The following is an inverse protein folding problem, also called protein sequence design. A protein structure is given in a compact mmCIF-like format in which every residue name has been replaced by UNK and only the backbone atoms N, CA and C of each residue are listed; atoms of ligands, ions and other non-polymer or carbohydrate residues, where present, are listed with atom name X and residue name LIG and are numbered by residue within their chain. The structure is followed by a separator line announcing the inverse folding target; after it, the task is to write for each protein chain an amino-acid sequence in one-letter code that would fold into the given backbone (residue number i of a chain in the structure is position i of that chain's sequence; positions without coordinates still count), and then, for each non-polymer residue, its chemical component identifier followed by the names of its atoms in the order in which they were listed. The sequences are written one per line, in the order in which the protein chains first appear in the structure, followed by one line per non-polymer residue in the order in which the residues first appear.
data_IF_078897920626
#
_entry.id   IF_078897920626
#
_cell.length_a   1.000
_cell.length_b   1.000
_cell.length_c   1.000
_cell.angle_alpha   90.00
_cell.angle_beta   90.00
_cell.angle_gamma   90.00
#
_symmetry.space_group_name_H-M   'P 1'
#
loop_
_entity.id
_entity.type
_entity.pdbx_description
1 polymer ?
#
# COMPACT_ATOMS: atom_id res chain seq x y z
N UNK A 1 9.95 -19.14 34.67
CA UNK A 1 10.30 -17.62 34.35
C UNK A 1 9.57 -17.47 32.69
N UNK A 2 8.63 -15.63 33.31
CA UNK A 2 7.63 -15.72 32.41
C UNK A 2 8.78 -15.16 31.20
N UNK A 3 8.42 -14.94 29.61
CA UNK A 3 9.47 -14.41 28.77
C UNK A 3 9.02 -13.04 29.05
N UNK A 4 10.16 -12.40 28.33
CA UNK A 4 10.09 -10.77 28.52
C UNK A 4 9.24 -10.59 26.40
N UNK A 5 8.91 -9.51 26.61
CA UNK A 5 8.78 -8.80 25.12
C UNK A 5 9.89 -8.56 24.80
N UNK A 6 10.62 -8.59 23.56
CA UNK A 6 11.91 -7.91 22.47
C UNK A 6 11.42 -6.55 22.54
N UNK A 7 12.55 -5.90 22.66
CA UNK A 7 12.77 -4.55 22.07
C UNK A 7 12.14 -4.13 19.83
N UNK A 8 11.89 -3.31 19.78
CA UNK A 8 11.67 -2.60 18.90
C UNK A 8 13.50 -3.01 18.00
N UNK A 9 13.35 -3.12 16.30
CA UNK A 9 14.73 -3.43 15.86
C UNK A 9 14.85 -2.58 14.75
N UNK A 10 14.02 -1.85 14.60
CA UNK A 10 13.65 -0.82 13.30
C UNK A 10 12.72 0.62 13.61
N UNK A 11 13.63 1.23 12.96
CA UNK A 11 12.86 3.07 13.41
C UNK A 11 11.33 2.80 13.05
N UNK A 12 10.09 3.48 13.31
CA UNK A 12 8.57 3.50 12.79
C UNK A 12 8.73 5.36 12.61
N UNK A 13 8.19 5.08 11.56
CA UNK A 13 7.12 6.56 11.61
C UNK A 13 5.87 6.70 12.00
N UNK A 14 6.41 7.35 13.71
CA UNK A 14 5.38 6.98 14.63
C UNK A 14 3.86 7.55 14.30
N UNK A 15 2.95 6.76 13.81
CA UNK A 15 1.19 7.28 13.84
C UNK A 15 0.75 6.89 14.66
N UNK A 16 0.74 6.14 15.68
CA UNK A 16 0.23 5.23 16.98
C UNK A 16 -0.09 6.20 17.91
N UNK A 17 -1.52 6.31 18.34
CA UNK A 17 -2.05 7.08 19.16
C UNK A 17 -1.95 5.91 20.50
N UNK A 18 -0.99 6.08 21.85
CA UNK A 18 -0.94 4.82 23.02
C UNK A 18 -2.17 5.43 23.09
N UNK A 19 -2.79 4.63 23.68
CA UNK A 19 -4.15 4.98 24.85
C UNK A 19 -3.46 5.48 25.96
N UNK A 20 -4.05 6.78 26.45
CA UNK A 20 -3.54 7.15 28.56
C UNK A 20 -3.67 6.16 29.44
N UNK A 21 -4.39 5.10 29.36
CA UNK A 21 -4.54 4.05 29.97
C UNK A 21 -3.54 3.10 30.36
N UNK A 22 -2.81 3.13 29.07
CA UNK A 22 -1.63 1.51 28.40
C UNK A 22 -0.74 2.50 28.46
N UNK A 23 -0.31 3.79 28.50
CA UNK A 23 1.52 4.29 28.21
C UNK A 23 2.67 3.13 29.01
N UNK A 24 2.32 2.93 30.07
CA UNK A 24 3.28 1.97 31.28
C UNK A 24 3.67 1.05 30.51
N UNK A 25 2.30 0.34 29.38
CA UNK A 25 3.24 -1.28 29.15
C UNK A 25 3.48 -1.36 27.68
N UNK A 26 3.81 -0.35 27.50
CA UNK A 26 3.88 0.50 26.24
C UNK A 26 5.53 -0.33 25.72
N UNK A 27 5.78 -1.31 24.54
CA UNK A 27 6.90 -1.90 24.57
C UNK A 27 8.01 -1.05 23.73
N UNK A 28 8.12 0.17 23.70
CA UNK A 28 9.59 1.00 23.27
C UNK A 28 10.58 1.00 23.81
N UNK A 29 11.35 1.95 23.20
CA UNK A 29 12.59 2.64 23.93
C UNK A 29 12.14 4.20 24.61
N UNK A 30 12.61 4.41 25.82
CA UNK A 30 12.31 5.51 25.99
C UNK A 30 13.06 6.82 25.49
N UNK A 31 12.09 7.66 25.02
CA UNK A 31 12.13 8.79 24.34
C UNK A 31 13.60 9.24 24.81
N UNK A 32 14.53 9.92 25.61
CA UNK A 32 15.46 9.69 25.86
C UNK A 32 16.75 8.86 25.57
N UNK A 33 16.49 7.74 25.27
CA UNK A 33 17.65 6.54 25.02
C UNK A 33 17.91 6.70 23.63
N UNK A 34 19.24 6.40 23.18
CA UNK A 34 19.99 6.36 22.69
C UNK A 34 20.30 4.72 22.00
N UNK A 35 19.29 4.61 20.91
CA UNK A 35 19.48 3.30 20.53
C UNK A 35 19.72 2.90 18.59
N UNK A 36 20.83 1.86 18.20
CA UNK A 36 20.92 1.99 17.10
C UNK A 36 19.86 1.11 16.25
N UNK A 37 19.17 1.92 16.01
CA UNK A 37 18.06 1.05 15.48
C UNK A 37 18.09 1.00 13.62
N UNK A 38 17.61 0.11 13.12
CA UNK A 38 17.86 -0.43 11.28
C UNK A 38 16.53 0.59 11.30
N UNK A 39 16.76 1.41 9.95
CA UNK A 39 15.99 2.14 9.40
C UNK A 39 14.68 1.95 8.97
N UNK A 40 13.84 2.98 9.19
CA UNK A 40 12.26 2.27 8.79
C UNK A 40 11.76 1.61 7.27
N UNK A 41 11.48 0.37 7.11
CA UNK A 41 11.14 0.22 5.86
C UNK A 41 10.13 0.53 5.53
N UNK A 42 10.33 0.66 3.71
CA UNK A 42 9.36 1.09 3.72
C UNK A 42 8.62 -0.05 2.21
N UNK A 43 7.26 0.46 1.55
CA UNK A 43 6.81 -0.27 0.55
C UNK A 43 7.61 -0.61 -0.57
N UNK A 44 8.26 0.51 -1.21
CA UNK A 44 9.34 0.29 -1.87
C UNK A 44 10.48 -0.94 -1.40
N UNK A 45 10.66 -0.44 -0.83
CA UNK A 45 11.81 -1.51 -0.12
C UNK A 45 11.74 -3.16 0.24
N UNK A 46 10.09 -3.62 0.29
CA UNK A 46 8.96 -5.01 0.00
C UNK A 46 9.10 -5.17 -1.33
N UNK A 47 8.66 -4.34 -2.40
CA UNK A 47 8.09 -4.86 -3.69
C UNK A 47 8.63 -4.38 -4.96
N UNK A 48 9.79 -3.71 -4.90
CA UNK A 48 10.72 -3.44 -5.87
C UNK A 48 11.19 -4.42 -6.83
N UNK A 49 11.63 -5.47 -6.13
CA UNK A 49 11.84 -6.81 -6.84
C UNK A 49 10.91 -7.92 -7.91
N UNK A 50 9.37 -7.30 -7.31
CA UNK A 50 8.13 -8.33 -7.62
C UNK A 50 8.20 -7.31 -9.60
N UNK A 51 7.57 -8.81 -10.16
CA UNK A 51 7.56 -8.90 -12.06
C UNK A 51 6.25 -7.82 -11.93
N UNK A 52 6.01 -7.20 -12.96
CA UNK A 52 4.42 -6.67 -13.35
C UNK A 52 3.84 -7.69 -13.63
N UNK A 53 2.47 -7.68 -13.10
CA UNK A 53 1.29 -8.75 -13.53
C UNK A 53 -0.18 -7.49 -13.98
N UNK A 54 -0.79 -8.24 -14.63
CA UNK A 54 -2.16 -7.48 -14.67
C UNK A 54 -3.29 -7.92 -14.24
N UNK A 55 -4.35 -7.18 -13.68
CA UNK A 55 -5.87 -7.44 -12.75
C UNK A 55 -6.15 -8.92 -13.34
N UNK A 56 -5.92 -9.31 -14.22
CA UNK A 56 -6.60 -11.13 -14.20
C UNK A 56 -5.66 -11.68 -14.25
N UNK A 57 -4.23 -11.50 -13.97
CA UNK A 57 -3.49 -12.64 -13.03
C UNK A 57 -4.28 -13.63 -12.86
N UNK A 58 -3.52 -15.27 -12.83
CA UNK A 58 -4.01 -16.45 -12.20
C UNK A 58 -3.30 -17.35 -12.40
N UNK A 59 -1.80 -17.03 -12.42
CA UNK A 59 -0.63 -17.71 -11.80
C UNK A 59 -0.63 -17.84 -10.46
N UNK A 60 -0.75 -18.88 -9.79
CA UNK A 60 -0.19 -19.15 -8.82
C UNK A 60 1.23 -19.20 -8.31
N UNK A 61 2.21 -19.74 -9.10
CA UNK A 61 3.30 -19.90 -9.35
C UNK A 61 3.66 -19.38 -10.34
N UNK A 62 5.07 -18.35 -10.03
CA UNK A 62 5.81 -17.50 -11.44
C UNK A 62 7.26 -17.42 -11.04
N UNK A 63 8.41 -16.95 -11.85
CA UNK A 63 9.32 -16.72 -11.65
C UNK A 63 9.41 -14.97 -11.04
N UNK A 64 10.58 -14.49 -10.25
CA UNK A 64 10.44 -13.46 -9.81
C UNK A 64 11.39 -12.18 -11.13
N UNK A 65 11.83 -12.95 -12.26
CA UNK A 65 12.26 -12.28 -13.20
C UNK A 65 13.75 -11.33 -12.81
N UNK A 66 13.66 -11.01 -11.43
CA UNK A 66 14.58 -10.34 -11.15
C UNK A 66 15.22 -10.83 -9.75
N UNK A 67 16.58 -9.73 -9.33
CA UNK A 67 17.15 -10.25 -8.16
C UNK A 67 16.55 -9.40 -6.64
N UNK A 68 16.81 -10.10 -5.89
CA UNK A 68 15.95 -8.87 -4.43
C UNK A 68 17.24 -7.42 -5.06
N UNK A 69 16.71 -6.45 -4.71
CA UNK A 69 17.30 -5.53 -4.85
C UNK A 69 17.37 -4.50 -3.06
N UNK A 70 16.60 -4.97 -2.01
CA UNK A 70 16.76 -4.70 -0.63
C UNK A 70 17.43 -5.49 0.45
N UNK A 71 17.50 -5.33 1.34
CA UNK A 71 18.30 -6.79 2.28
C UNK A 71 16.87 -7.47 2.93
N UNK A 72 15.57 -6.64 2.70
CA UNK A 72 14.23 -6.83 3.18
C UNK A 72 14.24 -7.79 2.49
N UNK A 73 14.24 -7.63 1.07
CA UNK A 73 13.83 -8.53 -0.37
C UNK A 73 14.89 -9.76 -0.47
N UNK A 74 16.39 -9.77 0.10
CA UNK A 74 16.91 -10.46 -0.10
C UNK A 74 16.73 -11.65 1.37
N UNK A 75 15.99 -11.17 2.60
CA UNK A 75 15.97 -12.26 4.00
C UNK A 75 14.49 -12.60 3.25
N UNK A 76 13.31 -12.33 2.80
CA UNK A 76 11.91 -12.68 2.23
C UNK A 76 12.14 -13.75 1.61
N UNK A 77 13.11 -13.49 0.53
CA UNK A 77 13.62 -14.83 -0.46
C UNK A 77 14.33 -15.69 -0.01
N UNK A 78 14.89 -15.83 1.40
CA UNK A 78 15.64 -17.22 1.43
C UNK A 78 14.45 -18.31 1.85
N UNK A 79 15.30 -19.46 1.24
CA UNK A 79 14.80 -21.09 0.95
C UNK A 79 14.58 -21.13 3.10
N UNK A 80 13.31 -21.83 3.26
CA UNK A 80 13.73 -22.68 4.37
C UNK A 80 14.24 -23.89 4.52
N UNK A 81 15.59 -23.60 4.25
CA UNK A 81 16.26 -25.12 4.41
C UNK A 81 16.85 -24.77 6.09
N UNK A 82 16.49 -25.99 6.99
CA UNK A 82 17.04 -25.74 8.46
C UNK A 82 18.79 -25.53 8.93
N UNK A 83 19.47 -26.31 7.73
CA UNK A 83 20.45 -26.57 7.70
C UNK A 83 20.94 -26.19 6.03
N UNK A 84 21.65 -25.59 6.08
CA UNK A 84 23.12 -25.31 4.70
C UNK A 84 22.49 -24.79 3.47
N UNK A 85 22.69 -23.69 3.40
CA UNK A 85 22.79 -22.54 1.91
C UNK A 85 21.29 -22.16 2.06
N UNK A 86 22.06 -20.15 1.80
CA UNK A 86 21.10 -19.54 1.83
C UNK A 86 21.22 -18.68 0.30
N UNK A 87 20.34 -20.03 -0.33
CA UNK A 87 20.32 -19.53 -1.63
C UNK A 87 18.86 -18.91 -1.60
N UNK A 88 18.40 -17.89 -2.65
CA UNK A 88 17.00 -17.41 -2.92
C UNK A 88 15.56 -18.53 -3.66
N UNK A 89 14.55 -18.13 -2.94
CA UNK A 89 13.89 -19.15 -3.82
C UNK A 89 13.49 -18.77 -5.25
N UNK A 90 13.42 -19.87 -6.13
CA UNK A 90 13.78 -18.81 -7.09
C UNK A 90 11.80 -18.90 -7.77
N UNK A 91 11.28 -19.38 -7.01
CA UNK A 91 9.63 -19.41 -7.14
C UNK A 91 8.66 -18.11 -6.60
N UNK A 92 8.26 -17.45 -6.70
CA UNK A 92 6.99 -16.46 -6.63
C UNK A 92 6.08 -16.98 -6.35
N UNK A 93 5.39 -17.06 -5.06
CA UNK A 93 3.76 -17.38 -5.47
C UNK A 93 2.85 -16.61 -4.70
N UNK A 94 1.58 -16.66 -5.03
CA UNK A 94 0.49 -15.90 -4.56
C UNK A 94 0.45 -14.17 -5.17
N UNK A 95 1.35 -14.32 -6.10
CA UNK A 95 1.76 -12.56 -6.49
C UNK A 95 0.15 -12.15 -7.58
N UNK A 96 -0.79 -12.23 -7.23
CA UNK A 96 -2.36 -12.31 -7.48
C UNK A 96 -3.08 -11.21 -6.58
N UNK A 97 -3.02 -9.69 -7.78
CA UNK A 97 -4.07 -8.63 -7.69
C UNK A 97 -5.59 -9.24 -7.25
N UNK A 98 -6.42 -8.45 -6.69
CA UNK A 98 -8.03 -8.52 -6.94
C UNK A 98 -8.44 -8.59 -7.72
N UNK A 99 -8.92 -9.09 -8.78
CA UNK A 99 -9.28 -8.81 -10.06
C UNK A 99 -10.56 -8.16 -10.17
N UNK A 100 -10.02 -7.14 -10.24
CA UNK A 100 -11.52 -5.28 -10.34
C UNK A 100 -12.54 -5.73 -11.60
N UNK A 101 -13.55 -5.39 -11.63
CA UNK A 101 -14.58 -5.57 -12.18
C UNK A 101 -14.36 -4.89 -13.50
N UNK A 102 -14.57 -4.77 -14.48
CA UNK A 102 -14.61 -3.55 -16.06
C UNK A 102 -14.47 -2.10 -15.31
N UNK A 103 -15.63 -1.96 -14.84
CA UNK A 103 -15.74 -0.68 -14.52
C UNK A 103 -14.82 0.37 -13.45
N UNK A 104 -14.28 -0.46 -12.69
CA UNK A 104 -13.00 -0.10 -11.60
C UNK A 104 -11.78 -0.23 -11.84
N UNK A 105 -11.92 -1.46 -12.95
CA UNK A 105 -10.61 -1.33 -13.29
C UNK A 105 -9.76 0.20 -14.56
N UNK A 106 -11.18 0.01 -15.31
CA UNK A 106 -10.87 1.39 -15.92
C UNK A 106 -11.14 2.42 -15.19
N UNK A 107 -11.39 3.05 -14.10
CA UNK A 107 -11.62 4.14 -13.40
C UNK A 107 -9.74 4.08 -12.53
N UNK A 108 -9.26 2.40 -12.48
CA UNK A 108 -7.82 3.08 -12.08
C UNK A 108 -6.99 3.14 -12.77
N UNK A 109 -7.00 2.75 -14.01
CA UNK A 109 -6.58 3.02 -15.16
C UNK A 109 -6.60 4.64 -15.61
N UNK A 110 -7.23 5.38 -15.41
CA UNK A 110 -7.37 6.88 -15.43
C UNK A 110 -6.67 7.50 -13.88
N UNK A 111 -6.61 7.18 -12.79
CA UNK A 111 -5.70 7.60 -12.06
C UNK A 111 -4.36 7.84 -12.26
N UNK A 112 -3.89 9.13 -12.60
CA UNK A 112 -2.45 9.74 -12.71
C UNK A 112 -1.08 8.72 -11.73
N UNK A 113 -0.55 8.17 -12.58
CA UNK A 113 0.67 7.78 -11.46
C UNK A 113 1.95 8.49 -10.78
N UNK A 114 1.18 9.08 -9.84
CA UNK A 114 1.71 9.85 -8.92
C UNK A 114 1.80 9.84 -7.67
N UNK A 115 2.57 10.09 -6.62
CA UNK A 115 2.32 10.25 -5.45
C UNK A 115 1.02 11.06 -4.85
N UNK A 116 0.22 10.08 -4.41
CA UNK A 116 -0.98 10.55 -4.00
C UNK A 116 -2.53 10.59 -4.53
N UNK A 117 -1.99 10.70 -5.52
CA UNK A 117 -3.30 10.70 -6.78
C UNK A 117 -4.35 9.83 -6.49
N UNK A 118 -5.49 10.21 -6.38
CA UNK A 118 -6.49 9.68 -6.13
C UNK A 118 -7.59 9.95 -6.90
N UNK A 119 -9.02 9.79 -6.75
CA UNK A 119 -10.24 9.84 -7.66
C UNK A 119 -10.50 11.87 -7.59
N UNK A 120 -10.17 12.55 -7.04
CA UNK A 120 -9.73 13.90 -6.87
C UNK A 120 -8.78 14.32 -8.11
N UNK A 121 -8.49 13.36 -9.01
CA UNK A 121 -7.79 13.81 -9.60
C UNK A 121 -8.65 13.67 -10.89
N UNK A 122 -9.44 12.27 -11.31
CA UNK A 122 -10.37 12.81 -12.36
C UNK A 122 -11.13 13.73 -12.47
N UNK A 123 -11.05 13.97 -13.87
CA UNK A 123 -12.09 15.08 -14.25
C UNK A 123 -14.13 15.49 -14.13
N UNK A 124 -14.26 16.12 -13.58
CA UNK A 124 -15.17 16.69 -13.20
C UNK A 124 -15.30 16.90 -11.75
N UNK A 125 -14.14 16.67 -11.18
CA UNK A 125 -14.68 16.95 -9.23
C UNK A 125 -13.75 18.21 -8.71
N UNK A 126 -14.54 18.74 -8.29
CA UNK A 126 -13.71 20.19 -7.64
C UNK A 126 -13.18 20.11 -6.31
N UNK A 127 -12.35 20.44 -5.87
CA UNK A 127 -12.41 20.43 -4.24
C UNK A 127 -12.55 21.93 -3.96
N UNK A 128 -13.48 22.42 -3.12
CA UNK A 128 -13.54 23.55 -2.38
C UNK A 128 -13.06 23.44 -0.90
N UNK A 129 -12.47 24.18 -0.75
CA UNK A 129 -11.45 24.17 1.04
C UNK A 129 -11.08 22.43 1.18
N UNK A 130 -11.75 21.74 1.49
CA UNK A 130 -11.18 19.74 1.78
C UNK A 130 -12.31 19.22 1.01
N UNK A 131 -13.45 19.33 0.72
CA UNK A 131 -14.53 18.95 0.36
C UNK A 131 -14.76 18.86 -1.36
N UNK A 132 -14.95 17.83 -1.41
CA UNK A 132 -15.19 17.25 -3.23
C UNK A 132 -16.69 18.13 -3.81
N UNK A 133 -16.80 18.52 -4.81
CA UNK A 133 -18.20 18.67 -5.32
C UNK A 133 -17.81 18.89 -7.30
N UNK A 134 -19.23 18.27 -7.60
CA UNK A 134 -18.71 18.54 -9.06
C UNK A 134 -18.77 19.58 -9.37
N UNK A 135 -17.66 19.67 -10.77
CA UNK A 135 -17.26 21.07 -11.49
C UNK A 135 -18.76 21.44 -12.76
N UNK A 136 -19.55 22.25 -12.20
CA UNK A 136 -20.53 21.93 -13.07
C UNK A 136 -20.05 22.73 -14.75
N UNK A 137 -19.10 23.10 -15.20
CA UNK A 137 -18.41 22.90 -16.06
C UNK A 137 -18.43 22.06 -17.03
N UNK A 138 -18.57 20.79 -16.58
CA UNK A 138 -18.14 19.20 -16.88
C UNK A 138 -19.25 18.46 -16.74
N UNK A 139 -19.55 18.48 -17.70
CA UNK A 139 -20.51 17.03 -17.80
C UNK A 139 -20.15 15.40 -17.30
N UNK A 140 -20.75 14.87 -16.59
CA UNK A 140 -20.62 13.89 -15.93
C UNK A 140 -20.06 12.66 -17.04
N UNK A 141 -18.60 12.40 -16.60
CA UNK A 141 -17.65 11.74 -17.71
C UNK A 141 -18.44 9.79 -17.57
N UNK A 142 -18.83 9.27 -18.17
CA UNK A 142 -19.49 8.02 -18.20
C UNK A 142 -18.09 6.94 -18.32
N UNK A 143 -18.10 6.02 -17.99
CA UNK A 143 -17.28 4.80 -18.89
C UNK A 143 -18.01 4.19 -20.27
N UNK A 144 -17.11 3.45 -20.14
CA UNK A 144 -17.64 2.44 -21.61
C UNK A 144 -19.08 1.57 -21.67
N UNK A 145 -19.51 1.19 -20.00
CA UNK A 145 -20.46 0.51 -19.49
C UNK A 145 -21.45 1.74 -19.05
N UNK A 146 -21.91 2.86 -20.00
CA UNK A 146 -22.46 4.30 -19.45
C UNK A 146 -22.79 4.00 -18.09
N UNK A 147 -21.84 3.59 -16.85
CA UNK A 147 -21.93 4.31 -15.67
C UNK A 147 -20.67 5.34 -15.59
N UNK A 148 -21.15 6.32 -14.47
CA UNK A 148 -20.35 7.33 -14.23
C UNK A 148 -18.57 7.09 -13.52
N UNK A 149 -17.99 7.84 -14.29
CA UNK A 149 -16.58 7.72 -13.95
C UNK A 149 -16.19 7.57 -12.54
N UNK A 150 -16.61 8.21 -11.74
CA UNK A 150 -16.82 8.74 -10.49
C UNK A 150 -18.02 8.34 -9.91
N UNK A 151 -17.70 7.56 -8.52
CA UNK A 151 -19.06 6.58 -8.28
C UNK A 151 -19.49 7.89 -6.79
N UNK A 152 -20.65 7.64 -6.79
CA UNK A 152 -21.74 9.17 -6.23
C UNK A 152 -21.23 8.79 -4.71
N UNK A 153 -20.93 7.76 -4.21
CA UNK A 153 -20.60 7.56 -3.00
C UNK A 153 -19.26 7.95 -2.39
N UNK A 154 -18.34 7.98 -3.62
CA UNK A 154 -17.24 8.79 -3.40
C UNK A 154 -17.01 10.17 -2.86
N UNK A 155 -18.21 11.04 -3.74
CA UNK A 155 -18.57 12.39 -3.23
C UNK A 155 -18.68 12.47 -1.72
N UNK A 156 -19.91 11.32 -1.06
CA UNK A 156 -20.07 11.92 -0.13
C UNK A 156 -19.36 11.08 1.11
N UNK A 157 -18.13 10.54 1.01
CA UNK A 157 -17.70 9.72 1.94
C UNK A 157 -16.85 10.72 2.48
N UNK A 158 -17.17 9.99 4.10
CA UNK A 158 -16.10 11.20 5.12
C UNK A 158 -16.43 12.70 4.77
N UNK A 159 -17.43 12.80 4.73
CA UNK A 159 -18.49 14.20 4.12
C UNK A 159 -17.96 14.84 2.98
N UNK A 160 -17.20 13.75 2.23
CA UNK A 160 -16.57 14.57 0.78
C UNK A 160 -15.32 14.85 0.80
N UNK A 161 -14.86 14.81 2.40
CA UNK A 161 -13.48 15.09 3.06
C UNK A 161 -12.20 13.91 2.36
N UNK A 162 -12.58 12.98 2.20
CA UNK A 162 -11.67 11.76 2.00
C UNK A 162 -10.65 11.82 0.85
N UNK A 163 -9.21 11.64 1.08
CA UNK A 163 -8.33 11.25 0.04
C UNK A 163 -7.92 10.12 0.17
N UNK A 164 -8.41 9.14 0.51
CA UNK A 164 -7.83 7.91 0.60
C UNK A 164 -8.12 7.00 -0.47
N UNK A 165 -8.86 7.32 -1.62
CA UNK A 165 -8.84 6.54 -2.71
C UNK A 165 -7.54 6.49 -3.65
N UNK A 166 -7.02 5.75 -2.91
CA UNK A 166 -5.37 6.17 -3.75
C UNK A 166 -4.83 4.79 -4.28
N UNK A 167 -4.76 4.44 -4.99
CA UNK A 167 -4.04 3.30 -5.64
C UNK A 167 -1.88 3.53 -5.17
N UNK A 168 -2.10 2.20 -4.93
CA UNK A 168 -0.08 2.06 -4.40
C UNK A 168 0.57 2.34 -6.10
N UNK A 169 1.38 3.05 -6.08
CA UNK A 169 2.19 2.58 -7.35
C UNK A 169 3.18 2.67 -7.34
#
# INVERSE_FOLDING_TARGET
KLPAYPLPTHEVVSRAVIPTEFEEITVAYAANENCQLANAVYLKDAIKDLPPVNNDESQDERNYETTPRTDFQKYIRLKRNANSQKAPSGKLYDHLPYKLNKDDYERVCRIPKKKGANFRDLPGVIVKGRKVEWDPAVERVLLTSGKPLIPDYAMSFVRGTSTNFSCPC
#
